data_IF_397903620335
#
_entry.id   IF_397903620335
#
_cell.length_a   1.000
_cell.length_b   1.000
_cell.length_c   1.000
_cell.angle_alpha   90.00
_cell.angle_beta   90.00
_cell.angle_gamma   90.00
#
_symmetry.space_group_name_H-M   'P 1'
#
loop_
_entity.id
_entity.type
_entity.pdbx_description
1 polymer ?
#
# COMPACT_ATOMS: atom_id res chain seq x y z
N UNK A 1 -16.24 5.60 -18.31
CA UNK A 1 -16.08 4.65 -17.38
C UNK A 1 -14.71 5.03 -16.65
N UNK A 2 -14.87 5.81 -15.45
CA UNK A 2 -13.65 5.68 -14.42
C UNK A 2 -12.77 4.84 -14.21
N UNK A 3 -11.59 4.11 -14.64
CA UNK A 3 -10.53 3.57 -14.35
C UNK A 3 -10.42 3.93 -13.10
N UNK A 4 -10.43 3.87 -12.19
CA UNK A 4 -9.41 4.59 -11.09
C UNK A 4 -8.25 3.57 -11.21
N UNK A 5 -6.89 3.95 -11.86
CA UNK A 5 -5.84 3.78 -11.70
C UNK A 5 -5.12 4.20 -10.57
N UNK A 6 -5.25 3.78 -9.34
CA UNK A 6 -4.52 3.36 -8.12
C UNK A 6 -3.08 2.78 -8.37
N UNK A 7 -1.95 3.74 -8.80
CA UNK A 7 -0.76 3.17 -9.07
C UNK A 7 -0.14 2.96 -7.83
N UNK A 8 1.00 1.64 -7.85
CA UNK A 8 1.37 1.36 -6.57
C UNK A 8 1.81 2.66 -5.53
N UNK A 9 2.76 3.18 -5.97
CA UNK A 9 3.08 4.53 -6.08
C UNK A 9 2.38 5.25 -5.69
N UNK A 10 0.65 5.50 -5.09
CA UNK A 10 0.08 6.01 -4.35
C UNK A 10 -0.43 5.27 -2.94
N UNK A 11 -0.31 4.06 -3.25
CA UNK A 11 -0.35 2.57 -2.13
C UNK A 11 1.16 3.23 -1.13
N UNK A 12 1.92 3.19 -1.85
CA UNK A 12 3.52 3.30 -1.24
C UNK A 12 3.68 4.84 -0.25
N UNK A 13 3.24 6.21 -1.25
CA UNK A 13 3.39 7.11 -0.81
C UNK A 13 2.54 7.79 1.12
N UNK A 14 0.98 7.03 0.62
CA UNK A 14 0.16 6.62 1.32
C UNK A 14 0.67 5.81 3.04
N UNK A 15 1.00 5.00 2.65
CA UNK A 15 1.75 3.99 3.46
C UNK A 15 3.11 4.88 4.28
N UNK A 16 4.22 5.46 3.70
CA UNK A 16 5.06 5.89 4.09
C UNK A 16 4.62 7.15 5.07
N UNK A 17 3.70 8.01 4.71
CA UNK A 17 3.19 9.07 5.34
C UNK A 17 2.56 8.53 6.84
N UNK A 18 2.44 7.37 6.83
CA UNK A 18 1.86 7.02 8.48
C UNK A 18 3.25 6.09 9.10
N UNK A 19 4.29 5.91 8.41
CA UNK A 19 5.59 4.93 8.77
C UNK A 19 5.42 3.86 8.67
N UNK A 20 4.54 3.25 7.43
CA UNK A 20 4.78 2.39 7.03
C UNK A 20 5.40 2.06 6.17
N UNK A 21 6.37 0.98 5.95
CA UNK A 21 7.23 0.57 4.55
C UNK A 21 6.60 -0.37 3.82
N UNK A 22 6.39 -0.07 2.63
CA UNK A 22 5.56 -1.36 1.11
C UNK A 22 6.25 -0.84 0.10
N UNK A 23 6.43 -2.14 -0.86
CA UNK A 23 7.35 -2.23 -2.37
C UNK A 23 6.97 -2.17 -3.21
N UNK A 24 6.54 -1.91 -4.47
CA UNK A 24 5.52 -2.12 -5.43
C UNK A 24 5.89 -4.04 -5.91
N UNK A 25 4.73 -4.80 -5.99
CA UNK A 25 5.65 -5.92 -6.35
C UNK A 25 5.95 -6.35 -8.00
N UNK A 26 5.70 -4.85 -8.62
CA UNK A 26 6.19 -5.14 -10.29
C UNK A 26 7.74 -5.45 -10.12
N UNK A 27 8.24 -4.99 -8.85
CA UNK A 27 10.04 -5.32 -8.93
C UNK A 27 10.49 -7.23 -8.76
N UNK A 28 9.57 -8.06 -7.95
CA UNK A 28 9.51 -9.26 -8.46
C UNK A 28 8.50 -10.36 -9.47
N UNK A 29 7.49 -9.50 -10.20
CA UNK A 29 7.45 -10.10 -11.34
C UNK A 29 8.25 -10.18 -12.47
N UNK A 30 8.20 -11.73 -13.37
CA UNK A 30 9.09 -11.90 -14.23
C UNK A 30 8.54 -11.05 -16.12
N UNK A 31 7.11 -10.33 -15.41
CA UNK A 31 7.18 -9.72 -16.58
C UNK A 31 6.48 -8.49 -15.72
N UNK A 32 7.20 -7.64 -15.35
CA UNK A 32 6.86 -6.40 -14.68
C UNK A 32 5.30 -5.70 -15.40
N UNK A 33 5.60 -5.61 -16.55
CA UNK A 33 4.32 -4.87 -17.46
C UNK A 33 2.82 -5.64 -17.13
N UNK A 34 3.18 -6.57 -16.67
CA UNK A 34 1.59 -7.94 -16.15
C UNK A 34 1.42 -7.94 -15.01
N UNK A 35 2.18 -7.21 -14.24
CA UNK A 35 1.82 -6.81 -12.75
C UNK A 35 0.61 -6.02 -12.69
N UNK A 36 -0.38 -6.20 -11.38
CA UNK A 36 -1.19 -4.94 -11.39
C UNK A 36 -0.60 -4.15 -10.48
N UNK A 37 -1.06 -2.81 -11.08
CA UNK A 37 -0.75 -1.68 -10.92
C UNK A 37 -1.19 -1.35 -9.21
N UNK A 38 -2.03 -2.45 -8.81
CA UNK A 38 -2.55 -1.78 -7.05
C UNK A 38 -2.21 -2.76 -6.17
N UNK A 39 -1.11 -3.60 -6.37
CA UNK A 39 -0.59 -4.46 -5.27
C UNK A 39 0.60 -4.37 -4.67
N UNK A 40 0.64 -4.19 -3.43
CA UNK A 40 1.96 -3.97 -2.77
C UNK A 40 2.76 -5.12 -1.92
N UNK A 41 3.72 -5.28 -2.04
CA UNK A 41 4.51 -6.20 -0.77
C UNK A 41 4.68 -5.89 0.31
N UNK A 42 4.46 -6.64 2.01
CA UNK A 42 4.07 -5.81 3.22
C UNK A 42 5.44 -7.11 3.72
N UNK A 43 6.73 -6.72 3.67
CA UNK A 43 7.66 -7.78 4.53
C UNK A 43 7.48 -7.56 5.71
N UNK A 44 7.64 -8.65 7.24
CA UNK A 44 6.88 -8.66 8.36
C UNK A 44 8.47 -9.78 9.03
N UNK A 45 9.49 -9.96 8.47
CA UNK A 45 10.38 -10.82 9.13
C UNK A 45 11.10 -10.19 10.17
N UNK A 46 11.53 -9.14 10.27
CA UNK A 46 12.07 -8.73 11.31
C UNK A 46 11.28 -7.68 12.48
N UNK A 47 9.76 -7.88 12.31
CA UNK A 47 8.56 -7.09 13.04
C UNK A 47 8.32 -8.46 14.39
N UNK A 48 7.88 -7.92 15.66
CA UNK A 48 6.89 -8.35 16.65
C UNK A 48 5.78 -8.42 15.69
N UNK A 49 4.59 -9.60 16.71
CA UNK A 49 3.48 -9.48 16.12
C UNK A 49 2.46 -7.90 16.56
N UNK A 50 3.08 -7.41 17.39
CA UNK A 50 2.50 -6.12 18.19
C UNK A 50 2.85 -5.01 17.01
N UNK A 51 4.16 -4.78 16.11
CA UNK A 51 4.23 -4.17 15.44
C UNK A 51 3.63 -4.51 13.91
N UNK A 52 3.60 -5.32 13.99
CA UNK A 52 2.13 -6.17 12.45
C UNK A 52 0.94 -5.71 12.63
N UNK A 53 0.87 -5.54 13.75
CA UNK A 53 -0.59 -5.36 14.23
C UNK A 53 -0.81 -3.96 14.24
N UNK A 54 0.07 -2.96 15.03
CA UNK A 54 0.29 -1.53 14.21
C UNK A 54 0.34 -1.22 12.68
N UNK A 55 1.21 -1.81 12.47
CA UNK A 55 1.41 -1.78 11.06
C UNK A 55 0.93 -2.21 10.28
N UNK A 56 -0.45 -3.05 10.09
CA UNK A 56 -1.79 -3.12 9.97
C UNK A 56 -3.07 -1.95 10.03
N UNK A 57 -2.79 -1.93 11.28
CA UNK A 57 -4.23 -0.76 11.61
C UNK A 57 -3.61 0.63 10.96
N UNK A 58 -2.13 1.22 10.65
CA UNK A 58 -1.34 2.25 10.38
C UNK A 58 -1.97 2.20 8.32
N UNK A 59 -2.02 1.25 7.69
CA UNK A 59 -2.42 0.71 5.88
C UNK A 59 -3.57 1.07 6.07
N UNK A 60 -4.32 0.54 6.78
CA UNK A 60 -5.94 0.62 7.04
C UNK A 60 -6.60 2.01 6.84
N UNK A 61 -5.95 2.83 7.82
CA UNK A 61 -5.67 4.49 7.83
C UNK A 61 -5.36 5.18 6.58
N UNK A 62 -4.60 4.63 6.20
CA UNK A 62 -3.44 5.04 4.91
C UNK A 62 -4.45 5.24 3.53
N UNK A 63 -5.43 3.68 3.59
CA UNK A 63 -6.13 3.09 2.19
C UNK A 63 -7.36 3.83 2.15
N UNK A 64 -8.01 3.22 3.37
CA UNK A 64 -9.36 2.93 3.93
C UNK A 64 -10.07 3.88 4.54
N UNK A 65 -9.41 5.26 4.65
CA UNK A 65 -10.20 6.16 5.33
C UNK A 65 -11.01 7.29 4.53
N UNK A 66 -11.79 6.53 3.88
CA UNK A 66 -12.80 7.80 2.94
C UNK A 66 -13.26 9.41 3.26
N UNK A 67 -12.85 9.23 1.52
CA UNK A 67 -13.20 11.01 1.25
C UNK A 67 -14.02 11.24 2.01
N UNK A 68 -13.70 12.27 2.91
CA UNK A 68 -14.21 13.75 2.90
C UNK A 68 -14.23 14.38 1.97
N UNK A 69 -15.08 14.37 0.75
CA UNK A 69 -15.41 15.53 -0.45
C UNK A 69 -16.35 16.46 0.34
N UNK A 70 -15.79 17.58 1.38
CA UNK A 70 -16.63 18.54 1.53
C UNK A 70 -16.86 19.27 0.47
N UNK A 71 -18.26 19.91 0.24
CA UNK A 71 -18.90 20.38 -0.74
C UNK A 71 -19.90 21.34 0.47
#
# INVERSE_FOLDING_TARGET
MMKTDRHAQDLIHKAEKLGVKVYPVSDFWIKPHESSSSIVMAGFGGLTAAEIEEGISRLRKAWLSSSKQEQ
#
